data_IF_365027610388
#
_entry.id   IF_365027610388
#
_cell.length_a   1.000
_cell.length_b   1.000
_cell.length_c   1.000
_cell.angle_alpha   90.00
_cell.angle_beta   90.00
_cell.angle_gamma   90.00
#
_symmetry.space_group_name_H-M   'P 1'
#
loop_
_entity.id
_entity.type
_entity.pdbx_description
1 polymer ?
#
# COMPACT_ATOMS: atom_id res chain seq x y z
N UNK A 1 39.19 -7.23 67.97
CA UNK A 1 40.18 -6.08 66.65
C UNK A 1 39.07 -6.53 66.30
N UNK A 2 37.43 -5.47 66.08
CA UNK A 2 37.42 -4.25 65.01
C UNK A 2 37.80 -4.71 63.79
N UNK A 3 36.49 -4.86 62.94
CA UNK A 3 35.57 -3.52 62.53
C UNK A 3 34.05 -3.82 62.26
N UNK A 4 33.09 -3.03 62.62
CA UNK A 4 31.62 -3.30 61.85
C UNK A 4 31.29 -3.43 60.39
N UNK A 5 30.18 -3.37 59.74
CA UNK A 5 29.22 -3.62 60.03
C UNK A 5 28.39 -3.58 59.05
N UNK A 6 26.84 -4.62 59.14
CA UNK A 6 26.13 -4.90 58.40
C UNK A 6 25.16 -3.30 57.68
N UNK A 7 24.70 -3.26 56.34
CA UNK A 7 24.00 -2.42 55.89
C UNK A 7 22.41 -3.05 55.16
N UNK A 8 21.79 -2.39 56.32
CA UNK A 8 20.19 -2.68 56.69
C UNK A 8 19.64 -1.68 55.67
N UNK A 9 18.56 -2.19 54.57
CA UNK A 9 17.57 -1.35 53.98
C UNK A 9 16.51 -0.49 54.75
N UNK A 10 17.17 0.66 53.92
CA UNK A 10 16.36 2.14 54.53
C UNK A 10 15.09 2.21 53.49
N UNK A 11 13.77 2.17 54.01
CA UNK A 11 12.64 2.32 53.53
C UNK A 11 12.01 3.94 53.98
N UNK A 12 11.92 4.93 52.33
CA UNK A 12 11.66 6.08 52.22
C UNK A 12 10.16 6.43 52.69
N UNK A 13 10.40 7.06 53.61
CA UNK A 13 8.26 7.50 54.32
C UNK A 13 8.58 8.90 53.99
N UNK A 14 7.88 9.34 53.16
CA UNK A 14 7.33 10.95 52.58
C UNK A 14 5.95 11.84 54.16
N UNK A 15 6.68 12.72 54.93
CA UNK A 15 5.71 13.70 55.26
C UNK A 15 4.89 14.62 54.76
N UNK A 16 3.84 14.94 55.20
CA UNK A 16 2.72 15.59 54.61
C UNK A 16 2.59 17.05 55.10
N UNK A 17 2.30 18.06 54.26
CA UNK A 17 2.47 19.22 53.96
C UNK A 17 1.65 20.10 55.38
N UNK A 18 2.31 21.04 55.97
CA UNK A 18 1.82 21.98 56.89
C UNK A 18 0.59 23.22 56.29
N UNK A 19 0.22 23.40 56.76
CA UNK A 19 -1.03 24.46 56.40
C UNK A 19 -1.12 25.38 57.62
N UNK A 20 -0.48 26.68 57.16
CA UNK A 20 -1.01 28.26 58.17
C UNK A 20 0.00 29.76 57.90
N UNK A 21 -0.92 30.41 57.17
CA UNK A 21 -0.82 32.06 57.19
C UNK A 21 -1.97 32.89 56.93
N UNK A 22 -2.18 33.69 57.34
CA UNK A 22 -3.60 34.58 57.58
C UNK A 22 -3.47 35.81 56.95
N UNK A 23 -4.81 36.12 56.76
CA UNK A 23 -4.95 37.76 55.76
C UNK A 23 -4.56 38.81 56.65
N UNK A 24 -4.72 39.85 56.38
CA UNK A 24 -4.62 41.19 56.52
C UNK A 24 -4.73 42.24 55.23
N UNK A 25 -5.66 43.05 54.35
CA UNK A 25 -6.52 44.34 54.94
C UNK A 25 -6.70 45.17 54.02
N UNK A 26 -7.78 45.46 53.96
CA UNK A 26 -8.16 46.30 52.85
C UNK A 26 -8.32 48.30 52.88
N UNK A 27 -8.20 48.59 51.61
CA UNK A 27 -9.40 49.62 51.71
C UNK A 27 -10.04 49.74 50.39
N UNK A 28 -11.15 50.62 49.95
CA UNK A 28 -11.91 50.74 48.55
C UNK A 28 -11.50 51.87 48.07
N UNK A 29 -12.22 52.22 46.57
CA UNK A 29 -12.56 52.90 45.70
C UNK A 29 -13.16 52.43 44.11
N UNK A 30 -14.56 53.34 44.47
CA UNK A 30 -15.52 53.07 43.12
C UNK A 30 -15.48 53.55 42.01
N UNK A 31 -15.77 53.14 40.74
CA UNK A 31 -16.34 53.58 39.89
C UNK A 31 -16.24 53.03 38.52
N UNK A 32 -17.53 51.90 37.56
CA UNK A 32 -17.57 52.24 36.33
C UNK A 32 -16.54 52.12 35.52
N UNK A 33 -16.10 50.68 34.35
CA UNK A 33 -16.38 50.59 33.16
C UNK A 33 -16.39 49.22 32.58
N UNK A 34 -17.28 48.80 32.16
CA UNK A 34 -17.74 47.65 31.13
C UNK A 34 -16.09 47.20 30.99
N UNK A 35 -16.21 46.00 30.94
CA UNK A 35 -15.24 44.86 29.79
C UNK A 35 -14.88 43.67 30.65
N UNK A 36 -15.62 42.58 29.90
CA UNK A 36 -15.24 41.14 29.89
C UNK A 36 -14.02 40.28 30.83
N UNK A 37 -14.48 39.70 31.66
CA UNK A 37 -13.97 38.37 31.71
C UNK A 37 -15.22 37.56 31.64
N UNK A 38 -14.62 36.37 31.09
CA UNK A 38 -16.02 34.94 30.95
C UNK A 38 -15.60 34.00 32.08
N UNK A 39 -16.95 33.72 33.37
CA UNK A 39 -16.67 33.25 34.29
C UNK A 39 -16.60 31.52 33.69
N UNK A 40 -15.04 31.22 33.59
CA UNK A 40 -14.57 29.89 32.97
C UNK A 40 -15.82 29.03 34.62
N UNK A 41 -16.24 28.54 33.92
CA UNK A 41 -17.07 27.03 34.86
C UNK A 41 -16.18 25.79 34.67
N UNK A 42 -15.59 25.19 35.36
CA UNK A 42 -14.79 24.03 35.17
C UNK A 42 -15.75 22.51 35.20
N UNK A 43 -17.10 23.10 35.07
CA UNK A 43 -17.97 21.70 34.65
C UNK A 43 -18.29 22.43 33.55
N UNK A 44 -18.41 23.23 32.78
CA UNK A 44 -19.20 23.29 31.52
C UNK A 44 -18.62 22.47 30.47
N UNK A 45 -19.20 21.27 30.03
CA UNK A 45 -19.30 20.61 29.08
C UNK A 45 -18.92 21.52 27.55
N UNK A 46 -17.41 21.32 27.24
CA UNK A 46 -17.28 21.65 25.64
C UNK A 46 -17.79 20.62 24.70
N UNK A 47 -18.61 21.29 23.91
CA UNK A 47 -19.22 20.71 23.95
C UNK A 47 -18.18 20.14 22.58
N UNK A 48 -18.56 18.42 22.49
CA UNK A 48 -17.70 17.51 21.27
C UNK A 48 -18.11 18.57 19.79
N UNK A 49 -17.66 19.87 19.41
CA UNK A 49 -17.12 20.42 18.05
C UNK A 49 -16.46 19.00 17.49
N UNK A 50 -17.36 17.98 16.74
CA UNK A 50 -16.67 17.34 16.10
C UNK A 50 -16.26 18.35 14.75
N UNK A 51 -14.66 18.38 14.99
CA UNK A 51 -14.13 19.34 13.91
C UNK A 51 -14.55 18.88 12.23
N UNK A 52 -15.70 19.28 12.27
CA UNK A 52 -15.97 19.12 10.82
C UNK A 52 -14.90 18.64 9.99
N UNK A 53 -14.66 17.28 9.78
CA UNK A 53 -13.63 16.67 8.81
C UNK A 53 -13.43 17.46 7.49
N UNK A 54 -12.75 18.39 7.19
CA UNK A 54 -12.01 18.80 6.00
C UNK A 54 -12.24 16.80 5.25
N UNK A 55 -13.52 17.04 4.60
CA UNK A 55 -13.44 16.01 3.08
C UNK A 55 -12.06 15.96 2.30
N UNK A 56 -11.25 15.10 2.57
CA UNK A 56 -10.85 14.90 0.93
C UNK A 56 -11.67 13.96 0.16
N UNK A 57 -12.25 15.12 -0.42
CA UNK A 57 -13.17 14.48 -1.36
C UNK A 57 -12.29 14.43 -2.90
N UNK A 58 -12.23 12.89 -2.72
CA UNK A 58 -11.45 12.67 -3.86
C UNK A 58 -12.82 13.38 -4.71
N UNK A 59 -12.41 14.01 -5.89
CA UNK A 59 -12.86 14.66 -7.00
C UNK A 59 -13.71 13.81 -7.40
N UNK A 60 -13.56 12.47 -7.33
CA UNK A 60 -14.27 11.45 -8.09
C UNK A 60 -15.88 10.93 -7.53
N UNK A 61 -16.55 11.62 -6.02
CA UNK A 61 -17.81 11.45 -5.99
C UNK A 61 -18.65 12.47 -6.36
N UNK A 62 -19.52 12.71 -7.68
CA UNK A 62 -20.52 13.02 -7.67
C UNK A 62 -21.71 12.69 -7.00
N UNK A 63 -22.22 13.21 -5.56
CA UNK A 63 -23.33 12.70 -4.64
C UNK A 63 -24.64 12.22 -5.35
N UNK A 64 -24.65 13.51 -6.84
CA UNK A 64 -26.04 13.25 -7.18
C UNK A 64 -26.35 12.74 -8.72
N UNK A 65 -27.17 11.92 -8.77
CA UNK A 65 -27.98 11.27 -10.08
C UNK A 65 -27.43 10.25 -10.73
N UNK A 66 -26.66 9.64 -10.00
CA UNK A 66 -26.11 8.10 -10.60
C UNK A 66 -27.52 6.96 -10.24
N UNK A 67 -28.18 6.74 -11.83
CA UNK A 67 -29.06 5.15 -11.16
C UNK A 67 -28.49 4.35 -9.88
N UNK A 68 -29.59 3.74 -9.06
CA UNK A 68 -29.36 2.46 -8.42
C UNK A 68 -28.66 1.13 -9.09
N UNK A 69 -28.22 0.24 -8.72
CA UNK A 69 -28.06 -0.90 -9.92
C UNK A 69 -28.72 -1.87 -9.65
N UNK A 70 -28.72 -2.23 -10.87
CA UNK A 70 -30.06 -3.05 -11.04
C UNK A 70 -29.45 -4.35 -11.12
N UNK A 71 -30.09 -5.59 -10.96
CA UNK A 71 -29.80 -6.75 -10.23
C UNK A 71 -30.07 -7.33 -11.87
N UNK A 72 -28.92 -7.85 -12.53
CA UNK A 72 -29.07 -7.93 -14.14
C UNK A 72 -29.49 -9.80 -13.49
N UNK A 73 -29.54 -10.02 -14.80
CA UNK A 73 -29.46 -11.70 -14.71
C UNK A 73 -28.78 -12.67 -15.37
N UNK A 74 -28.21 -13.90 -14.12
CA UNK A 74 -27.29 -14.44 -14.44
C UNK A 74 -26.73 -14.96 -15.59
N UNK A 75 -25.27 -15.04 -16.13
CA UNK A 75 -24.77 -15.05 -17.22
C UNK A 75 -25.10 -16.53 -17.84
N UNK A 76 -25.45 -17.80 -17.11
CA UNK A 76 -25.43 -18.60 -16.79
C UNK A 76 -26.63 -19.66 -17.72
N UNK A 77 -27.89 -18.03 -17.01
CA UNK A 77 -29.25 -18.44 -17.51
C UNK A 77 -29.58 -17.73 -19.01
N UNK A 78 -28.47 -17.44 -19.39
CA UNK A 78 -28.43 -16.06 -20.73
C UNK A 78 -28.21 -17.23 -22.31
N UNK A 79 -28.79 -16.96 -22.89
CA UNK A 79 -28.80 -17.86 -24.43
C UNK A 79 -27.13 -17.60 -24.67
N UNK A 80 -26.57 -18.42 -25.25
CA UNK A 80 -25.08 -18.06 -25.19
C UNK A 80 -24.47 -16.94 -26.71
N UNK A 81 -25.60 -16.62 -27.33
CA UNK A 81 -25.93 -14.99 -28.18
C UNK A 81 -25.48 -13.83 -27.14
N UNK A 82 -26.50 -13.82 -25.90
CA UNK A 82 -26.12 -12.46 -25.36
C UNK A 82 -25.82 -12.49 -24.38
N UNK A 83 -24.63 -13.88 -23.54
CA UNK A 83 -23.89 -13.93 -22.61
C UNK A 83 -22.84 -13.13 -22.54
N UNK A 84 -21.96 -12.58 -23.92
CA UNK A 84 -21.20 -11.57 -23.69
C UNK A 84 -21.63 -10.05 -23.51
N UNK A 85 -22.45 -10.08 -24.13
CA UNK A 85 -23.34 -8.58 -23.77
C UNK A 85 -23.75 -8.43 -22.27
N UNK A 86 -23.89 -9.56 -21.92
CA UNK A 86 -24.63 -9.34 -19.90
C UNK A 86 -23.17 -9.53 -19.43
N UNK A 87 -21.99 -9.87 -19.69
CA UNK A 87 -20.64 -10.05 -19.22
C UNK A 87 -20.29 -8.45 -19.31
N UNK A 88 -20.44 -7.53 -20.30
CA UNK A 88 -19.90 -6.39 -20.62
C UNK A 88 -21.14 -5.31 -19.53
N UNK A 89 -22.11 -5.83 -19.65
CA UNK A 89 -22.71 -5.00 -18.63
C UNK A 89 -23.16 -4.75 -17.21
N UNK A 90 -22.62 -6.36 -17.25
CA UNK A 90 -22.03 -6.71 -15.27
C UNK A 90 -20.86 -5.69 -14.92
N UNK A 91 -19.93 -5.50 -16.04
CA UNK A 91 -18.41 -4.87 -15.82
C UNK A 91 -18.54 -3.53 -15.89
N UNK A 92 -19.38 -2.74 -16.72
CA UNK A 92 -20.13 -1.42 -16.64
C UNK A 92 -21.04 -1.24 -15.62
N UNK A 93 -21.71 -2.15 -15.38
CA UNK A 93 -22.25 -1.54 -13.83
C UNK A 93 -20.89 -1.69 -12.39
N UNK A 94 -20.39 -2.80 -12.50
CA UNK A 94 -19.13 -2.66 -11.65
C UNK A 94 -18.22 -1.30 -11.43
N UNK A 95 -18.33 -0.76 -12.34
CA UNK A 95 -17.57 0.63 -12.19
C UNK A 95 -17.79 1.70 -11.62
N UNK A 96 -19.09 1.63 -10.77
CA UNK A 96 -19.82 2.12 -9.90
C UNK A 96 -19.04 2.40 -8.60
N UNK A 97 -18.58 3.02 -7.77
CA UNK A 97 -17.42 3.36 -6.56
C UNK A 97 -18.75 3.67 -5.58
N UNK A 98 -18.48 3.37 -4.59
CA UNK A 98 -19.50 3.42 -3.28
C UNK A 98 -18.59 3.84 -2.27
N UNK A 99 -19.91 4.91 -1.30
CA UNK A 99 -18.92 5.49 -0.16
C UNK A 99 -19.20 4.52 0.75
N UNK A 100 -17.96 4.14 1.41
CA UNK A 100 -17.68 3.07 2.54
C UNK A 100 -17.74 3.85 3.85
N UNK A 101 -17.42 5.38 3.94
CA UNK A 101 -17.93 5.92 5.61
C UNK A 101 -19.34 5.70 5.51
N UNK A 102 -20.07 5.82 5.30
CA UNK A 102 -21.18 5.08 5.52
C UNK A 102 -21.51 3.70 5.11
N UNK A 103 -21.10 2.48 6.28
CA UNK A 103 -21.52 1.15 6.37
C UNK A 103 -22.76 0.69 5.94
N UNK A 104 -24.01 1.38 5.92
CA UNK A 104 -25.45 1.77 6.12
C UNK A 104 -25.36 1.70 4.19
N UNK A 105 -25.04 3.24 3.99
CA UNK A 105 -25.34 3.19 2.79
C UNK A 105 -25.53 2.32 1.92
N UNK A 106 -26.21 2.36 0.74
CA UNK A 106 -26.35 1.77 -0.72
C UNK A 106 -25.89 0.16 -0.66
N UNK A 107 -26.07 -0.40 0.61
CA UNK A 107 -26.58 -2.07 1.15
C UNK A 107 -26.76 -2.68 -0.23
N UNK A 108 -27.76 -2.72 -0.57
CA UNK A 108 -28.50 -3.82 -1.91
C UNK A 108 -27.46 -3.34 -3.17
N UNK A 109 -26.87 -2.13 -3.42
CA UNK A 109 -26.09 -2.06 -4.91
C UNK A 109 -24.88 -2.66 -4.20
N UNK A 110 -24.35 -2.61 -3.04
CA UNK A 110 -23.03 -3.06 -2.32
C UNK A 110 -22.93 -4.50 -3.02
N UNK A 111 -24.14 -5.39 -2.48
CA UNK A 111 -24.41 -7.02 -2.63
C UNK A 111 -24.56 -6.98 -3.77
N UNK A 112 -25.26 -6.21 -4.81
CA UNK A 112 -25.66 -6.31 -6.25
C UNK A 112 -23.83 -6.11 -6.93
N UNK A 113 -23.20 -5.50 -6.64
CA UNK A 113 -21.73 -5.47 -7.58
C UNK A 113 -20.84 -6.75 -7.04
N UNK A 114 -21.24 -7.07 -5.36
CA UNK A 114 -20.13 -8.09 -4.64
C UNK A 114 -20.75 -9.73 -5.53
N UNK A 115 -22.04 -9.57 -5.98
CA UNK A 115 -22.74 -11.01 -6.85
C UNK A 115 -22.37 -10.73 -8.29
N UNK A 116 -22.47 -9.74 -8.72
CA UNK A 116 -21.95 -10.03 -9.81
C UNK A 116 -20.30 -9.76 -10.32
N UNK A 117 -19.44 -9.64 -9.47
CA UNK A 117 -17.72 -9.25 -9.03
C UNK A 117 -17.58 -11.15 -9.15
N UNK A 118 -18.23 -11.95 -8.28
CA UNK A 118 -18.21 -12.97 -8.25
C UNK A 118 -18.41 -13.95 -9.29
N UNK A 119 -19.54 -13.82 -9.94
CA UNK A 119 -20.32 -14.54 -11.02
C UNK A 119 -19.35 -14.13 -11.96
N UNK A 120 -18.57 -13.17 -12.27
CA UNK A 120 -17.34 -12.52 -13.47
C UNK A 120 -15.95 -13.40 -12.92
N UNK A 121 -15.96 -14.08 -11.80
CA UNK A 121 -14.88 -14.61 -11.22
C UNK A 121 -14.97 -15.81 -11.85
N UNK A 122 -15.77 -16.39 -11.58
CA UNK A 122 -16.29 -18.05 -11.91
C UNK A 122 -16.69 -17.88 -13.59
N UNK A 123 -16.86 -16.82 -14.19
CA UNK A 123 -17.33 -16.99 -15.81
C UNK A 123 -16.21 -17.14 -16.74
N UNK A 124 -15.26 -16.18 -16.15
CA UNK A 124 -13.59 -16.05 -16.57
C UNK A 124 -12.74 -17.11 -15.97
N UNK A 125 -12.97 -17.76 -15.63
CA UNK A 125 -12.42 -19.19 -14.86
C UNK A 125 -12.90 -20.22 -15.21
N UNK A 126 -14.17 -20.58 -15.71
CA UNK A 126 -14.65 -22.25 -16.01
C UNK A 126 -15.04 -21.67 -17.56
N UNK A 127 -15.32 -20.70 -17.91
CA UNK A 127 -16.10 -20.76 -19.14
C UNK A 127 -14.84 -20.41 -20.63
N UNK A 128 -14.29 -21.66 -20.93
CA UNK A 128 -13.55 -21.57 -22.30
C UNK A 128 -13.72 -20.37 -23.19
N UNK A 129 -12.82 -19.33 -23.83
CA UNK A 129 -13.09 -18.40 -24.74
C UNK A 129 -13.86 -17.37 -24.03
N UNK A 130 -14.40 -17.15 -22.62
CA UNK A 130 -14.84 -16.06 -22.38
C UNK A 130 -14.49 -14.71 -22.57
N UNK A 131 -12.79 -14.37 -22.64
CA UNK A 131 -12.42 -13.32 -22.85
C UNK A 131 -12.19 -13.40 -24.45
N UNK A 132 -13.44 -12.36 -24.85
CA UNK A 132 -13.25 -12.15 -26.21
C UNK A 132 -12.40 -10.23 -26.44
N UNK A 133 -12.38 -9.83 -27.65
CA UNK A 133 -11.11 -8.59 -27.57
C UNK A 133 -12.34 -7.81 -27.55
N UNK A 134 -13.42 -7.36 -27.15
CA UNK A 134 -14.07 -6.77 -26.15
C UNK A 134 -14.37 -6.80 -25.08
N UNK A 135 -14.16 -7.70 -23.93
CA UNK A 135 -14.00 -7.59 -22.73
C UNK A 135 -12.54 -6.89 -22.54
N UNK A 136 -11.67 -6.86 -22.95
CA UNK A 136 -10.69 -5.93 -22.64
C UNK A 136 -10.55 -4.99 -22.38
N UNK A 137 -11.58 -4.14 -22.96
CA UNK A 137 -11.05 -2.12 -22.63
C UNK A 137 -12.39 -2.48 -21.97
N UNK A 138 -13.57 -3.00 -21.16
CA UNK A 138 -14.19 -3.06 -20.30
C UNK A 138 -13.56 -3.40 -18.74
N UNK A 139 -12.99 -4.48 -18.80
CA UNK A 139 -12.64 -5.03 -17.52
C UNK A 139 -11.38 -4.19 -17.18
N UNK A 140 -10.16 -3.26 -18.00
CA UNK A 140 -9.19 -2.69 -17.48
C UNK A 140 -9.67 -1.25 -17.26
N UNK A 141 -10.84 -1.06 -17.88
CA UNK A 141 -11.55 0.15 -17.49
C UNK A 141 -11.84 -0.30 -16.09
N UNK A 142 -12.85 -0.80 -15.54
CA UNK A 142 -13.56 -1.39 -14.62
C UNK A 142 -12.28 -1.76 -13.46
N UNK A 143 -11.31 -1.60 -13.85
CA UNK A 143 -10.01 -2.31 -12.73
C UNK A 143 -9.74 -1.02 -12.15
N UNK A 144 -9.52 -0.23 -13.11
CA UNK A 144 -8.72 1.18 -13.41
C UNK A 144 -9.33 2.34 -12.56
N UNK A 145 -10.64 2.60 -12.63
CA UNK A 145 -11.72 2.97 -11.97
C UNK A 145 -11.73 2.71 -10.21
N UNK A 146 -11.72 1.36 -10.26
CA UNK A 146 -11.62 0.62 -8.91
C UNK A 146 -10.60 0.59 -7.98
N UNK A 147 -9.27 0.39 -8.56
CA UNK A 147 -8.00 0.68 -7.78
C UNK A 147 -7.50 1.52 -7.61
N UNK A 148 -6.88 2.32 -8.69
CA UNK A 148 -6.43 3.26 -8.99
C UNK A 148 -6.88 4.81 -8.45
N UNK A 149 -6.23 4.39 -6.66
CA UNK A 149 -6.76 5.90 -6.02
C UNK A 149 -5.66 6.71 -5.45
N UNK A 150 -5.61 7.89 -4.87
CA UNK A 150 -4.59 8.15 -4.40
C UNK A 150 -4.59 7.84 -2.29
N UNK A 151 -3.99 7.25 -2.06
CA UNK A 151 -3.81 6.85 -0.90
C UNK A 151 -3.77 7.33 0.43
N UNK A 152 -4.31 7.44 1.43
CA UNK A 152 -4.66 8.18 2.12
C UNK A 152 -3.23 8.63 3.55
N UNK A 153 -3.15 9.18 3.63
CA UNK A 153 -2.03 9.76 4.12
C UNK A 153 -1.75 9.06 5.79
N UNK A 154 -0.72 8.84 5.85
CA UNK A 154 0.09 7.73 7.10
C UNK A 154 -0.28 7.92 8.07
N UNK A 155 -0.71 9.16 8.67
CA UNK A 155 -0.67 9.99 9.99
C UNK A 155 -2.32 9.57 10.20
N UNK A 156 -2.86 8.83 9.56
CA UNK A 156 -4.35 8.62 10.22
C UNK A 156 -4.09 7.91 11.40
N UNK A 157 -4.32 7.30 12.38
CA UNK A 157 -4.48 6.66 13.69
C UNK A 157 -5.52 6.03 13.18
N UNK A 158 -6.79 6.02 12.21
CA UNK A 158 -8.19 5.49 12.29
C UNK A 158 -8.01 4.65 11.47
N UNK A 159 -6.87 4.18 10.66
CA UNK A 159 -6.86 3.02 9.47
C UNK A 159 -7.46 1.80 9.91
N UNK A 160 -8.25 1.64 10.05
CA UNK A 160 -8.42 0.03 10.04
C UNK A 160 -8.11 -0.72 9.20
N UNK A 161 -7.14 -1.90 8.67
CA UNK A 161 -7.26 -2.46 7.37
C UNK A 161 -9.04 -3.53 7.55
N UNK A 162 -9.61 -4.01 8.69
CA UNK A 162 -10.73 -4.65 8.32
C UNK A 162 -11.79 -3.86 7.78
N UNK A 163 -11.58 -2.54 7.54
CA UNK A 163 -12.82 -1.47 7.13
C UNK A 163 -12.77 -1.25 5.76
N UNK A 164 -11.39 -1.79 5.33
CA UNK A 164 -11.13 -1.93 3.65
C UNK A 164 -12.10 -2.71 2.77
N UNK A 165 -12.58 -2.33 1.92
CA UNK A 165 -14.07 -2.41 0.76
C UNK A 165 -13.64 -3.95 0.31
N UNK A 166 -14.69 -5.04 1.07
CA UNK A 166 -14.61 -6.50 0.51
C UNK A 166 -14.51 -6.53 -0.82
N UNK A 167 -15.27 -5.37 -1.73
CA UNK A 167 -15.09 -5.26 -3.27
C UNK A 167 -13.75 -5.10 -4.07
N UNK A 168 -12.76 -4.53 -3.34
CA UNK A 168 -11.80 -4.19 -4.05
C UNK A 168 -10.86 -5.53 -4.11
N UNK A 169 -11.14 -6.48 -3.14
CA UNK A 169 -10.18 -8.02 -3.32
C UNK A 169 -10.89 -8.48 -4.25
N UNK A 170 -12.22 -8.16 -4.37
CA UNK A 170 -12.67 -9.27 -5.72
C UNK A 170 -12.35 -8.57 -6.98
N UNK A 171 -12.26 -7.12 -7.01
CA UNK A 171 -11.53 -6.59 -8.37
C UNK A 171 -10.10 -6.96 -8.94
N UNK A 172 -9.09 -6.80 -7.89
CA UNK A 172 -7.89 -7.29 -7.85
C UNK A 172 -7.97 -9.17 -8.29
N UNK A 173 -8.83 -9.44 -7.83
CA UNK A 173 -8.96 -11.18 -7.91
C UNK A 173 -9.43 -11.40 -9.42
N UNK A 174 -10.32 -10.73 -9.85
CA UNK A 174 -10.97 -10.95 -11.08
C UNK A 174 -9.77 -10.33 -11.91
N UNK A 175 -8.97 -9.12 -11.92
CA UNK A 175 -7.89 -8.95 -12.82
C UNK A 175 -7.08 -9.80 -12.94
N UNK A 176 -6.84 -10.50 -11.84
CA UNK A 176 -5.35 -11.71 -11.73
C UNK A 176 -5.95 -12.80 -12.55
N UNK A 177 -7.49 -13.14 -12.33
CA UNK A 177 -7.91 -14.37 -12.87
C UNK A 177 -8.21 -14.14 -14.57
N UNK A 178 -8.38 -13.25 -14.94
CA UNK A 178 -8.50 -12.16 -16.23
C UNK A 178 -6.88 -12.75 -17.02
N UNK A 179 -5.95 -12.02 -15.77
CA UNK A 179 -4.71 -12.22 -16.19
C UNK A 179 -3.94 -13.50 -16.81
N UNK A 180 -4.47 -13.96 -15.72
CA UNK A 180 -3.68 -15.82 -15.95
C UNK A 180 -4.21 -16.68 -16.68
N UNK A 181 -5.51 -16.38 -17.15
CA UNK A 181 -6.37 -17.44 -17.92
C UNK A 181 -5.51 -17.60 -19.50
N UNK A 182 -5.78 -18.65 -19.55
CA UNK A 182 -5.11 -19.35 -21.17
C UNK A 182 -5.65 -18.61 -22.19
N UNK A 183 -6.95 -18.32 -22.20
CA UNK A 183 -7.50 -17.11 -23.17
C UNK A 183 -7.02 -16.01 -22.84
N UNK A 184 -6.01 -15.51 -22.54
CA UNK A 184 -5.58 -14.23 -22.59
C UNK A 184 -4.26 -13.51 -23.84
N UNK A 185 -4.76 -12.80 -24.65
CA UNK A 185 -3.56 -12.55 -25.54
C UNK A 185 -3.14 -11.31 -25.06
N UNK A 186 -2.02 -11.19 -24.78
CA UNK A 186 -1.11 -10.06 -24.62
C UNK A 186 -0.95 -9.22 -26.31
N UNK A 187 -1.26 -9.61 -27.22
CA UNK A 187 -1.08 -8.50 -28.02
C UNK A 187 -2.25 -7.80 -28.30
N UNK A 188 -3.31 -8.07 -27.66
CA UNK A 188 -4.44 -7.36 -27.54
C UNK A 188 -4.37 -6.56 -26.33
N UNK A 189 -4.50 -7.05 -25.14
CA UNK A 189 -4.01 -6.65 -23.92
C UNK A 189 -2.84 -5.10 -23.39
N UNK A 190 -2.17 -5.55 -24.61
CA UNK A 190 -1.22 -4.19 -24.77
C UNK A 190 -1.60 -2.98 -25.46
N UNK A 191 -2.78 -2.80 -26.06
CA UNK A 191 -3.42 -1.77 -26.29
C UNK A 191 -3.79 -0.81 -25.02
N UNK A 192 -4.22 -1.54 -23.72
CA UNK A 192 -4.75 -1.09 -23.16
C UNK A 192 -4.14 -1.07 -21.67
N UNK A 193 -3.13 -2.08 -21.36
CA UNK A 193 -1.89 -2.33 -20.34
C UNK A 193 -1.00 -1.39 -20.98
N UNK A 194 -0.70 0.07 -20.86
CA UNK A 194 0.43 0.82 -21.12
C UNK A 194 1.12 1.11 -20.15
N UNK A 195 2.38 1.93 -20.05
CA UNK A 195 2.82 2.86 -19.27
C UNK A 195 2.38 3.29 -18.57
N UNK A 196 1.55 4.16 -18.52
CA UNK A 196 0.24 4.97 -17.63
C UNK A 196 -0.22 4.24 -17.00
N UNK A 197 -0.98 2.75 -17.10
CA UNK A 197 -1.31 2.14 -16.54
C UNK A 197 -0.62 1.56 -15.32
N UNK A 198 1.02 1.26 -15.72
CA UNK A 198 2.17 0.60 -14.94
C UNK A 198 2.52 1.51 -13.99
N UNK A 199 2.27 2.67 -14.50
CA UNK A 199 2.62 4.05 -12.98
C UNK A 199 2.03 3.60 -12.02
N UNK A 200 0.21 3.93 -12.37
CA UNK A 200 -0.54 4.50 -11.47
C UNK A 200 -0.84 3.01 -10.85
N UNK A 201 -0.20 1.56 -11.03
CA UNK A 201 -0.60 0.65 -10.48
C UNK A 201 1.02 0.00 -9.42
N UNK A 202 2.16 1.01 -9.62
CA UNK A 202 3.49 1.08 -8.70
C UNK A 202 2.79 2.42 -7.72
N UNK A 203 2.32 3.12 -8.05
CA UNK A 203 1.71 4.06 -6.84
C UNK A 203 1.28 2.92 -5.49
N UNK A 204 0.44 2.60 -5.94
CA UNK A 204 -0.24 1.89 -4.87
C UNK A 204 0.90 0.88 -3.89
N UNK A 205 1.99 0.80 -4.54
CA UNK A 205 2.59 -0.11 -3.52
C UNK A 205 2.85 0.58 -2.42
N UNK A 206 2.68 1.40 -2.33
CA UNK A 206 2.87 2.42 -0.62
C UNK A 206 1.20 2.17 0.28
N UNK A 207 0.58 1.21 -0.23
CA UNK A 207 -0.49 0.83 0.48
C UNK A 207 -0.28 0.49 1.73
N UNK A 208 -0.95 0.76 2.77
CA UNK A 208 -0.92 0.51 4.25
C UNK A 208 -1.10 -0.96 4.48
N UNK A 209 -2.06 -1.79 3.60
CA UNK A 209 -3.12 -2.81 3.64
C UNK A 209 -1.62 -3.64 3.00
N UNK A 210 -1.42 -5.02 3.54
CA UNK A 210 -0.35 -5.95 3.61
C UNK A 210 -1.29 -7.01 2.38
N UNK A 211 -2.52 -7.05 2.34
CA UNK A 211 -3.34 -7.64 1.53
C UNK A 211 -3.58 -7.38 -0.05
N UNK A 212 -3.21 -6.08 -0.11
CA UNK A 212 -3.39 -5.23 -1.27
C UNK A 212 -2.02 -5.02 -1.42
N UNK A 213 -1.37 -5.03 -1.25
CA UNK A 213 0.50 -5.01 -1.68
C UNK A 213 0.43 -6.38 -2.02
N UNK A 214 0.07 -7.58 -1.57
CA UNK A 214 0.09 -8.69 -2.38
C UNK A 214 -0.41 -9.21 -3.43
N UNK A 215 -1.60 -8.73 -3.62
CA UNK A 215 -2.29 -8.94 -5.06
C UNK A 215 -1.41 -8.24 -5.95
N UNK A 216 -1.21 -6.79 -5.68
CA UNK A 216 -0.31 -5.78 -6.53
C UNK A 216 0.81 -6.29 -7.41
N UNK A 217 1.76 -7.37 -5.90
CA UNK A 217 3.21 -8.16 -6.04
C UNK A 217 2.89 -8.99 -7.53
N UNK A 218 1.68 -9.83 -6.99
CA UNK A 218 1.14 -10.72 -7.99
C UNK A 218 0.84 -10.29 -9.62
N UNK A 219 -0.03 -9.26 -9.36
CA UNK A 219 -0.19 -8.44 -10.89
C UNK A 219 0.59 -8.04 -11.35
N UNK A 220 1.43 -7.15 -11.18
CA UNK A 220 2.86 -6.40 -11.47
C UNK A 220 3.66 -7.41 -12.39
N UNK A 221 3.67 -8.60 -11.41
CA UNK A 221 4.37 -9.90 -11.57
C UNK A 221 4.43 -10.64 -13.19
N UNK A 222 2.70 -10.53 -12.90
CA UNK A 222 2.78 -11.10 -14.37
C UNK A 222 2.12 -10.35 -15.49
N UNK A 223 2.10 -9.32 -15.45
CA UNK A 223 2.00 -7.88 -16.38
C UNK A 223 3.89 -8.16 -17.25
N UNK A 224 4.47 -8.18 -16.39
CA UNK A 224 5.74 -8.29 -16.38
C UNK A 224 6.79 -9.40 -17.26
N UNK A 225 5.57 -10.60 -16.82
CA UNK A 225 5.93 -11.61 -17.68
C UNK A 225 5.22 -11.83 -19.47
N UNK A 226 3.95 -11.48 -19.14
CA UNK A 226 3.59 -11.02 -20.14
C UNK A 226 3.93 -10.38 -21.32
N UNK A 227 4.38 -9.02 -21.04
CA UNK A 227 4.39 -7.56 -21.35
C UNK A 227 5.97 -7.53 -22.17
N UNK A 228 6.48 -7.78 -22.55
CA UNK A 228 7.80 -7.38 -22.70
C UNK A 228 8.39 -6.34 -23.54
N UNK A 229 7.54 -5.65 -23.80
CA UNK A 229 7.87 -3.84 -24.35
C UNK A 229 7.90 -3.41 -23.01
N UNK A 230 6.94 -3.87 -21.57
CA UNK A 230 6.47 -2.99 -20.28
C UNK A 230 7.61 -3.65 -19.78
N UNK A 231 8.93 -4.49 -19.88
CA UNK A 231 9.95 -5.00 -18.94
C UNK A 231 10.56 -3.67 -18.27
N UNK A 232 11.58 -2.81 -20.00
CA UNK A 232 12.78 -2.21 -19.72
C UNK A 232 12.07 -0.77 -18.56
N UNK A 233 10.97 -0.61 -18.53
CA UNK A 233 9.85 0.61 -18.24
C UNK A 233 9.58 0.09 -16.48
N UNK A 234 9.49 -0.98 -16.70
CA UNK A 234 9.17 -1.25 -14.71
C UNK A 234 10.31 -1.47 -14.31
N UNK A 235 11.76 -2.25 -14.96
CA UNK A 235 12.40 -1.86 -13.95
C UNK A 235 12.73 -0.27 -13.77
N UNK A 236 13.08 0.40 -14.68
CA UNK A 236 13.27 1.68 -14.21
C UNK A 236 12.95 2.59 -13.53
N UNK A 237 11.38 2.41 -13.43
CA UNK A 237 10.30 2.83 -12.11
C UNK A 237 10.49 2.21 -10.97
N UNK A 238 10.66 0.58 -10.73
CA UNK A 238 10.98 0.60 -9.61
C UNK A 238 12.37 0.64 -9.05
N UNK A 239 13.41 0.78 -10.37
CA UNK A 239 14.65 1.61 -9.41
C UNK A 239 14.27 3.28 -9.07
N UNK A 240 13.35 3.89 -9.96
CA UNK A 240 13.35 5.71 -9.04
C UNK A 240 13.12 5.13 -8.22
N UNK A 241 11.72 4.58 -7.85
CA UNK A 241 11.05 4.30 -6.43
C UNK A 241 12.08 4.28 -4.95
N UNK A 242 12.93 3.21 -5.10
CA UNK A 242 14.01 2.76 -5.00
C UNK A 242 14.86 3.94 -4.49
N UNK A 243 15.14 4.54 -5.23
CA UNK A 243 16.16 5.77 -5.45
C UNK A 243 15.77 6.93 -4.40
N UNK A 244 14.42 7.20 -4.76
CA UNK A 244 13.50 7.80 -3.68
C UNK A 244 13.42 7.49 -2.57
N UNK A 245 12.96 6.32 -2.10
CA UNK A 245 13.33 5.87 -0.79
C UNK A 245 14.15 6.22 -0.19
N UNK A 246 15.57 5.91 -0.37
CA UNK A 246 16.39 5.10 0.09
C UNK A 246 17.29 7.10 0.00
N UNK A 247 16.66 8.09 -0.72
CA UNK A 247 17.76 9.40 -0.52
C UNK A 247 16.74 10.17 -0.16
N UNK A 248 15.36 10.68 -0.55
CA UNK A 248 14.51 11.54 -0.10
C UNK A 248 13.31 11.43 0.76
N UNK A 249 12.78 9.91 0.74
CA UNK A 249 11.51 10.10 1.89
C UNK A 249 11.87 8.87 2.91
N UNK A 250 13.30 8.12 3.00
CA UNK A 250 13.27 7.06 4.47
C UNK A 250 12.25 6.60 4.77
N UNK A 251 11.29 6.49 3.81
CA UNK A 251 9.57 5.68 3.96
C UNK A 251 8.90 5.33 2.49
N UNK A 252 8.52 4.44 2.38
CA UNK A 252 7.86 3.41 1.89
C UNK A 252 7.95 2.27 1.92
N UNK A 253 6.34 1.50 1.80
CA UNK A 253 5.82 0.33 2.51
C UNK A 253 5.47 -0.60 1.42
N UNK A 254 6.35 -0.96 0.15
CA UNK A 254 6.19 -2.01 -0.63
C UNK A 254 7.67 -2.17 -1.37
N UNK A 255 8.62 -1.38 -0.06
CA UNK A 255 9.58 -2.45 -0.59
C UNK A 255 10.28 -3.68 -0.52
N UNK A 256 9.51 -4.77 0.24
CA UNK A 256 9.89 -6.13 -0.01
C UNK A 256 8.74 -6.85 -1.03
N UNK A 257 7.63 -6.35 -1.47
CA UNK A 257 6.99 -6.91 -2.64
C UNK A 257 7.68 -6.70 -3.77
N UNK A 258 8.69 -5.35 -4.01
CA UNK A 258 9.21 -5.20 -5.45
C UNK A 258 10.35 -5.47 -5.31
N UNK A 259 11.18 -5.98 -4.35
CA UNK A 259 12.10 -6.85 -3.97
C UNK A 259 11.79 -8.04 -4.36
N UNK A 260 10.73 -8.68 -3.95
CA UNK A 260 10.39 -10.00 -4.96
C UNK A 260 10.12 -10.66 -6.18
N UNK A 261 9.55 -9.66 -6.59
CA UNK A 261 9.29 -9.46 -8.42
C UNK A 261 10.41 -9.54 -8.78
N UNK A 262 11.68 -8.45 -8.37
CA UNK A 262 12.87 -8.13 -9.09
C UNK A 262 13.57 -9.41 -8.36
N UNK A 263 13.24 -10.13 -7.36
CA UNK A 263 14.42 -11.52 -6.85
C UNK A 263 13.80 -12.22 -8.13
N UNK A 264 12.46 -12.46 -8.97
CA UNK A 264 11.70 -13.32 -9.81
C UNK A 264 12.36 -13.06 -11.02
N UNK A 265 12.69 -11.28 -11.26
CA UNK A 265 13.49 -10.79 -12.45
C UNK A 265 14.49 -11.40 -12.64
N UNK A 266 15.66 -11.50 -11.83
CA UNK A 266 16.76 -11.34 -11.27
C UNK A 266 17.34 -13.07 -12.19
N UNK A 267 16.40 -13.56 -11.03
CA UNK A 267 16.57 -15.55 -11.27
C UNK A 267 16.59 -15.84 -13.01
N UNK A 268 16.00 -14.73 -13.91
CA UNK A 268 15.59 -14.85 -15.07
C UNK A 268 16.58 -14.53 -16.26
N UNK A 269 17.51 -13.34 -15.88
CA UNK A 269 18.51 -12.95 -16.23
C UNK A 269 19.67 -14.16 -17.53
N UNK A 270 19.50 -13.56 -18.51
CA UNK A 270 20.33 -14.44 -19.49
C UNK A 270 21.95 -13.90 -18.98
N UNK A 271 22.84 -15.20 -18.75
CA UNK A 271 24.33 -15.19 -18.88
C UNK A 271 25.16 -15.14 -20.16
N UNK A 272 25.82 -14.58 -19.97
CA UNK A 272 26.77 -13.63 -19.04
C UNK A 272 25.95 -12.34 -18.76
N UNK A 273 25.60 -11.66 -17.52
CA UNK A 273 25.00 -10.52 -17.43
C UNK A 273 25.32 -9.55 -17.29
N UNK A 274 24.20 -8.65 -18.23
CA UNK A 274 24.62 -7.63 -18.91
C UNK A 274 24.97 -6.57 -17.62
N UNK A 275 25.82 -5.38 -18.39
CA UNK A 275 26.29 -4.01 -17.79
C UNK A 275 25.15 -3.34 -16.69
N UNK A 276 24.02 -2.96 -17.30
CA UNK A 276 22.60 -2.72 -16.72
C UNK A 276 22.55 -3.31 -15.38
N UNK A 277 22.76 -4.63 -15.12
CA UNK A 277 22.64 -5.43 -14.15
C UNK A 277 23.37 -5.32 -12.63
N UNK A 278 24.70 -4.56 -13.37
CA UNK A 278 25.74 -4.35 -12.78
C UNK A 278 25.35 -3.54 -11.54
N UNK A 279 25.31 -2.01 -12.90
CA UNK A 279 24.76 -0.47 -12.53
C UNK A 279 23.71 -0.50 -11.46
N UNK A 280 22.54 -1.75 -11.75
CA UNK A 280 21.49 -1.79 -10.53
C UNK A 280 22.33 -2.51 -9.61
N UNK A 281 22.74 -3.44 -9.32
CA UNK A 281 23.29 -4.14 -7.97
C UNK A 281 23.90 -2.97 -7.06
N UNK A 282 24.85 -2.17 -8.23
CA UNK A 282 25.81 -1.02 -7.16
C UNK A 282 25.20 0.05 -6.51
N UNK A 283 24.02 0.80 -7.88
CA UNK A 283 23.69 1.76 -7.39
C UNK A 283 21.75 2.33 -7.10
N UNK A 284 21.49 0.35 -7.08
CA UNK A 284 20.25 0.71 -6.32
C UNK A 284 20.00 -0.24 -5.00
N UNK A 285 20.58 -1.86 -5.45
CA UNK A 285 20.69 -2.30 -4.23
C UNK A 285 20.96 -2.10 -3.36
N UNK A 286 22.54 -2.26 -3.33
CA UNK A 286 23.49 -1.69 -2.50
C UNK A 286 23.17 -0.50 -1.68
N UNK A 287 22.78 0.37 -1.82
CA UNK A 287 21.93 1.79 -1.32
C UNK A 287 21.05 0.85 -0.48
N UNK A 288 19.91 0.08 -0.74
CA UNK A 288 18.90 -0.21 0.06
C UNK A 288 19.48 -1.13 1.30
N UNK A 289 20.59 -1.09 1.54
CA UNK A 289 21.41 -1.75 3.37
C UNK A 289 21.29 0.03 4.21
N UNK A 290 21.14 0.78 3.92
CA UNK A 290 21.55 2.17 4.43
C UNK A 290 20.15 2.99 5.52
N UNK A 291 18.98 2.72 4.74
CA UNK A 291 17.77 3.30 5.69
C UNK A 291 17.11 2.36 6.59
N UNK A 292 17.11 3.13 7.89
CA UNK A 292 16.93 2.37 9.29
C UNK A 292 15.42 1.02 9.58
N UNK A 293 14.93 1.29 8.36
CA UNK A 293 13.51 0.29 8.08
C UNK A 293 14.20 -1.04 7.62
N UNK A 294 15.33 -1.26 7.34
CA UNK A 294 16.12 -2.64 6.46
C UNK A 294 15.44 -3.46 7.04
N UNK A 295 14.96 -3.99 8.41
CA UNK A 295 14.74 -5.20 9.19
C UNK A 295 13.09 -5.71 8.37
N UNK A 296 12.32 -4.31 8.20
CA UNK A 296 11.08 -4.95 7.45
C UNK A 296 11.29 -5.45 6.28
N UNK A 297 12.13 -5.72 5.90
CA UNK A 297 12.76 -6.03 3.50
C UNK A 297 13.76 -6.55 4.16
N UNK A 298 14.33 -7.27 5.11
CA UNK A 298 15.81 -7.49 5.18
C UNK A 298 15.78 -8.70 4.43
N UNK A 299 15.07 -9.69 5.00
CA UNK A 299 15.10 -11.35 4.00
C UNK A 299 15.08 -11.04 2.47
N UNK A 300 14.19 -10.12 2.07
CA UNK A 300 13.87 -10.01 0.71
C UNK A 300 15.18 -9.66 -0.09
N UNK A 301 15.44 -8.34 0.50
CA UNK A 301 16.95 -7.55 0.09
C UNK A 301 17.97 -8.36 -0.03
N UNK A 302 18.73 -9.51 1.02
CA UNK A 302 19.67 -10.15 1.69
C UNK A 302 19.13 -11.69 0.41
N UNK A 303 18.06 -12.23 0.21
CA UNK A 303 17.90 -13.18 -1.04
C UNK A 303 18.37 -12.32 -2.39
N UNK A 304 17.77 -11.35 -2.87
CA UNK A 304 18.50 -10.50 -4.12
C UNK A 304 19.37 -10.65 -4.07
N UNK A 305 20.05 -10.02 -3.45
CA UNK A 305 21.73 -9.79 -2.85
C UNK A 305 22.77 -11.01 -3.45
N UNK A 306 22.14 -12.07 -2.52
CA UNK A 306 22.48 -13.38 -2.64
C UNK A 306 22.65 -14.46 -4.21
N UNK A 307 21.12 -14.18 -4.30
CA UNK A 307 21.06 -14.78 -5.79
C UNK A 307 21.55 -13.84 -6.84
N UNK A 308 22.04 -12.52 -7.13
CA UNK A 308 22.52 -11.92 -8.18
C UNK A 308 24.33 -11.94 -7.80
N UNK A 309 24.51 -12.09 -6.43
CA UNK A 309 26.32 -12.89 -6.53
C UNK A 309 26.41 -14.06 -7.10
N UNK A 310 25.54 -15.10 -6.45
CA UNK A 310 25.31 -16.30 -6.77
C UNK A 310 25.33 -16.19 -8.30
N UNK A 311 24.28 -15.34 -9.16
CA UNK A 311 24.68 -15.59 -10.59
C UNK A 311 25.48 -15.00 -11.56
N UNK A 312 26.02 -13.89 -10.38
CA UNK A 312 27.67 -13.39 -11.75
C UNK A 312 29.05 -14.53 -11.00
N UNK A 313 28.72 -15.04 -9.96
CA UNK A 313 30.37 -15.74 -9.40
C UNK A 313 29.94 -17.50 -9.78
N UNK A 314 28.77 -17.77 -9.85
CA UNK A 314 28.46 -18.72 -11.19
C UNK A 314 28.83 -19.27 -12.67
N UNK A 315 29.12 -17.96 -13.10
CA UNK A 315 29.27 -17.98 -14.44
C UNK A 315 31.20 -17.11 -14.83
N UNK A 316 31.90 -16.70 -14.09
CA UNK A 316 32.96 -15.96 -14.06
C UNK A 316 34.13 -16.36 -13.47
N UNK A 317 34.24 -17.57 -12.64
CA UNK A 317 35.32 -17.35 -11.78
C UNK A 317 35.84 -15.85 -11.63
N UNK A 318 35.40 -15.08 -12.02
CA UNK A 318 35.87 -13.96 -11.80
C UNK A 318 34.97 -12.96 -10.60
N UNK A 319 35.86 -13.30 -9.40
CA UNK A 319 35.30 -12.38 -8.23
C UNK A 319 34.93 -10.99 -8.09
N UNK A 320 35.53 -10.05 -9.00
CA UNK A 320 35.74 -8.74 -9.10
C UNK A 320 34.15 -7.76 -8.19
N UNK A 321 33.48 -8.54 -8.55
CA UNK A 321 32.19 -7.83 -7.82
C UNK A 321 31.98 -8.06 -5.82
N UNK A 322 32.79 -9.40 -5.73
CA UNK A 322 32.61 -9.66 -4.60
C UNK A 322 33.19 -8.57 -3.47
N UNK A 323 34.36 -8.35 -3.62
CA UNK A 323 34.98 -6.92 -2.94
C UNK A 323 34.56 -5.71 -3.03
N UNK A 324 33.90 -5.44 -4.31
CA UNK A 324 33.17 -4.07 -4.31
C UNK A 324 31.82 -4.24 -3.18
N UNK A 325 31.24 -5.52 -3.59
CA UNK A 325 29.91 -5.75 -2.45
C UNK A 325 30.38 -5.64 -0.67
N UNK A 326 31.33 -6.04 -0.50
CA UNK A 326 31.75 -6.11 0.96
C UNK A 326 32.00 -4.91 1.42
N UNK A 327 32.72 -4.01 0.63
CA UNK A 327 33.40 -3.05 0.97
C UNK A 327 32.32 -2.03 1.02
N UNK A 328 30.79 -2.30 0.15
CA UNK A 328 30.37 -1.22 0.40
C UNK A 328 29.05 -1.64 1.10
N UNK A 329 29.47 -2.99 1.31
CA UNK A 329 28.49 -3.39 3.17
C UNK A 329 28.97 -3.04 4.32
N UNK A 330 30.66 -2.77 4.36
CA UNK A 330 31.38 -2.57 5.72
C UNK A 330 31.03 -0.96 5.59
N UNK A 331 30.80 -0.49 4.48
CA UNK A 331 30.45 1.14 4.57
C UNK A 331 28.92 1.46 5.34
N UNK A 332 28.23 0.73 5.11
CA UNK A 332 27.00 0.64 5.16
C UNK A 332 26.58 0.09 6.41
N UNK A 333 27.99 -0.22 7.24
CA UNK A 333 27.79 -1.41 8.40
C UNK A 333 27.01 -0.39 9.44
N UNK A 334 25.68 -0.75 10.41
CA UNK A 334 25.28 -0.15 11.04
C UNK A 334 25.96 0.06 12.51
N UNK A 335 26.34 1.67 12.71
CA UNK A 335 27.42 1.87 13.71
C UNK A 335 26.21 2.07 15.41
N UNK A 336 24.93 2.15 15.07
CA UNK A 336 24.17 2.91 16.02
C UNK A 336 22.96 2.07 16.15
N UNK A 337 22.75 0.86 15.57
CA UNK A 337 21.59 0.14 15.64
C UNK A 337 21.81 -1.35 15.81
N UNK A 338 21.84 -1.81 16.55
CA UNK A 338 22.02 -2.96 17.36
C UNK A 338 21.51 -4.08 16.45
N UNK A 339 19.86 -3.63 16.21
CA UNK A 339 18.42 -4.63 15.69
C UNK A 339 19.13 -4.73 14.49
N UNK A 340 19.75 -4.00 13.22
CA UNK A 340 20.22 -4.05 12.24
C UNK A 340 21.40 -4.54 12.04
N UNK A 341 22.31 -4.90 12.97
CA UNK A 341 23.99 -5.57 13.29
C UNK A 341 23.82 -6.65 12.92
#
# INVERSE_FOLDING_TARGET
MTDKGGIGAQQYQIPPPKTQGAATGGQQLSATATQFVDKIDPFSKRGTSKRRRRLVNSSRYHPDSEPELTQLQLIKDAPATEQSGLVIQKLQQCQKIFDFYDPVAQLKSKEIKRAALNELIDHITTVKGAITELIYPEVIKMVSKNIFRVLPPSDNSEFDPEEDEPTLELVYELFLRFLESPDFQATVGKKYIDQRFVLNLLDLFDSEDPRERDFLKTVLHRIYGKFLGLRAFIRKQINNMFLSFVFETDSFNGVGELLEILGSIINGFALPLKQEHKVFLVKVLLPLHKPRCLSLYHAQCSKNFSLLIASYNSLKKDSTLTPQVFDALLKFWPRTCSAKE
#
